data_IF_613080729252
#
_entry.id   IF_613080729252
#
_cell.length_a   1.000
_cell.length_b   1.000
_cell.length_c   1.000
_cell.angle_alpha   90.00
_cell.angle_beta   90.00
_cell.angle_gamma   90.00
#
_symmetry.space_group_name_H-M   'P 1'
#
loop_
_entity.id
_entity.type
_entity.pdbx_description
1 polymer ?
#
# COMPACT_ATOMS: atom_id res chain seq x y z
N UNK A 1 -8.83 -65.56 18.31
CA UNK A 1 -7.86 -63.99 18.29
C UNK A 1 -8.85 -63.17 17.17
N UNK A 2 -9.75 -62.39 17.38
CA UNK A 2 -10.65 -61.99 16.39
C UNK A 2 -10.24 -60.43 15.93
N UNK A 3 -9.98 -60.14 15.33
CA UNK A 3 -8.86 -58.76 14.56
C UNK A 3 -10.52 -58.35 14.00
N UNK A 4 -10.88 -57.63 15.25
CA UNK A 4 -12.01 -56.94 14.30
C UNK A 4 -11.21 -55.44 13.64
N UNK A 5 -11.33 -55.61 12.36
CA UNK A 5 -10.90 -54.65 11.27
C UNK A 5 -11.92 -53.61 11.70
N UNK A 6 -11.10 -52.59 11.72
CA UNK A 6 -11.41 -51.01 11.86
C UNK A 6 -12.62 -50.38 10.43
N UNK A 7 -13.35 -49.97 10.97
CA UNK A 7 -14.52 -49.17 10.06
C UNK A 7 -13.68 -48.37 9.00
N UNK A 8 -13.03 -48.32 8.19
CA UNK A 8 -12.20 -47.38 6.81
C UNK A 8 -13.43 -45.94 7.16
N UNK A 9 -12.80 -45.14 7.98
CA UNK A 9 -13.66 -43.82 7.81
C UNK A 9 -13.61 -43.16 6.45
N UNK A 10 -15.29 -43.02 6.01
CA UNK A 10 -15.34 -42.71 4.70
C UNK A 10 -15.09 -41.13 4.82
N UNK A 11 -14.26 -40.65 4.25
CA UNK A 11 -13.56 -39.07 3.96
C UNK A 11 -15.40 -37.79 4.24
N UNK A 12 -15.63 -37.59 5.08
CA UNK A 12 -17.02 -36.65 4.77
C UNK A 12 -16.76 -35.96 3.99
N UNK A 13 -17.03 -36.01 2.83
CA UNK A 13 -17.42 -34.31 1.96
C UNK A 13 -16.97 -33.02 2.66
N UNK A 14 -16.67 -32.55 2.37
CA UNK A 14 -16.16 -30.89 3.05
C UNK A 14 -17.35 -30.31 2.92
N UNK A 15 -18.84 -29.46 3.77
CA UNK A 15 -20.05 -28.96 3.87
C UNK A 15 -19.11 -27.62 2.76
N UNK A 16 -20.25 -27.78 1.78
CA UNK A 16 -20.25 -27.06 0.38
C UNK A 16 -21.11 -25.42 1.50
N UNK A 17 -20.72 -24.54 1.13
CA UNK A 17 -20.73 -23.30 1.56
C UNK A 17 -21.14 -22.22 0.13
N UNK A 18 -22.26 -21.48 -0.30
CA UNK A 18 -22.03 -20.56 -1.21
C UNK A 18 -22.25 -19.33 -0.77
N UNK A 19 -21.56 -18.69 -1.26
CA UNK A 19 -20.83 -17.42 -0.58
C UNK A 19 -21.27 -16.22 -1.94
N UNK A 20 -21.80 -15.09 -1.20
CA UNK A 20 -22.73 -14.11 -1.92
C UNK A 20 -21.53 -12.61 -2.10
N UNK A 21 -21.07 -11.77 -2.77
CA UNK A 21 -20.75 -10.50 -2.93
C UNK A 21 -20.96 -9.90 -3.67
N UNK A 22 -21.40 -8.74 -3.67
CA UNK A 22 -21.62 -7.42 -4.91
C UNK A 22 -20.91 -6.92 -5.60
N UNK A 23 -19.50 -6.77 -4.97
CA UNK A 23 -17.70 -6.83 -5.76
C UNK A 23 -17.61 -8.08 -6.99
N UNK A 24 -18.10 -7.78 -8.22
CA UNK A 24 -17.96 -8.86 -9.06
C UNK A 24 -16.23 -9.26 -9.24
N UNK A 25 -15.40 -7.76 -9.10
CA UNK A 25 -14.18 -7.94 -9.32
C UNK A 25 -13.26 -8.56 -8.20
N UNK A 26 -13.92 -8.01 -7.16
CA UNK A 26 -13.47 -8.96 -5.56
C UNK A 26 -13.58 -10.67 -6.34
N UNK A 27 -14.68 -11.06 -6.15
CA UNK A 27 -15.23 -11.66 -6.36
C UNK A 27 -14.13 -12.72 -7.33
N UNK A 28 -13.75 -12.26 -8.60
CA UNK A 28 -13.19 -12.76 -9.38
C UNK A 28 -11.51 -13.34 -9.41
N UNK A 29 -11.13 -11.86 -8.15
CA UNK A 29 -9.66 -11.85 -7.67
C UNK A 29 -8.96 -12.85 -6.91
N UNK A 30 -10.74 -13.05 -5.85
CA UNK A 30 -10.64 -13.89 -4.60
C UNK A 30 -10.36 -15.57 -5.23
N UNK A 31 -11.33 -15.55 -5.84
CA UNK A 31 -11.12 -17.28 -6.52
C UNK A 31 -10.63 -17.85 -7.31
N UNK A 32 -10.21 -16.90 -8.08
CA UNK A 32 -9.25 -17.10 -9.28
C UNK A 32 -8.33 -18.39 -9.14
N UNK A 33 -7.46 -18.73 -10.03
CA UNK A 33 -6.17 -19.68 -9.66
C UNK A 33 -5.41 -19.02 -10.13
N UNK A 34 -4.89 -17.77 -10.46
CA UNK A 34 -4.44 -17.09 -11.68
C UNK A 34 -3.15 -16.01 -10.06
N UNK A 35 -1.93 -16.06 -10.62
CA UNK A 35 -1.12 -15.53 -9.49
C UNK A 35 -2.00 -13.95 -9.52
N UNK A 36 -1.38 -13.71 -7.96
CA UNK A 36 -1.79 -12.17 -7.19
C UNK A 36 -0.79 -11.23 -7.96
N UNK A 37 -1.03 -10.36 -9.07
CA UNK A 37 0.18 -8.99 -9.14
C UNK A 37 0.79 -8.46 -7.71
N UNK A 38 2.37 -8.57 -7.86
CA UNK A 38 2.53 -7.35 -6.68
C UNK A 38 2.63 -6.10 -6.58
N UNK A 39 1.93 -5.42 -7.68
CA UNK A 39 1.30 -4.02 -7.98
C UNK A 39 -0.38 -4.40 -8.20
N UNK A 40 -0.89 -5.28 -7.81
CA UNK A 40 -2.19 -4.97 -7.54
C UNK A 40 -2.80 -4.87 -6.69
N UNK A 41 -3.71 -3.26 -6.83
CA UNK A 41 -4.71 -2.83 -5.97
C UNK A 41 -4.83 -3.91 -4.67
N UNK A 42 -4.86 -3.46 -3.18
CA UNK A 42 -5.10 -4.22 -2.44
C UNK A 42 -4.66 -6.14 -2.15
N UNK A 43 -3.42 -6.26 -2.80
CA UNK A 43 -2.74 -7.37 -2.80
C UNK A 43 -2.69 -8.20 -1.75
N UNK A 44 -2.39 -7.39 -0.53
CA UNK A 44 -2.66 -7.39 1.48
C UNK A 44 -3.88 -8.51 1.21
N UNK A 45 -4.86 -7.69 1.08
CA UNK A 45 -6.65 -7.95 1.61
C UNK A 45 -6.67 -9.26 0.60
N UNK A 46 -5.85 -9.25 -0.54
CA UNK A 46 -5.83 -10.65 -1.97
C UNK A 46 -5.67 -12.01 -1.46
N UNK A 47 -4.36 -11.43 -1.10
CA UNK A 47 -3.71 -12.95 -0.64
C UNK A 47 -3.71 -13.23 0.71
N UNK A 48 -4.97 -12.20 1.70
CA UNK A 48 -4.75 -12.92 2.81
C UNK A 48 -6.41 -13.86 3.08
N UNK A 49 -7.01 -13.67 2.02
CA UNK A 49 -8.74 -13.88 1.37
C UNK A 49 -8.46 -15.62 0.90
N UNK A 50 -7.34 -15.63 -0.03
CA UNK A 50 -7.14 -16.52 -0.69
C UNK A 50 -6.54 -17.42 0.16
N UNK A 51 -5.56 -16.97 0.94
CA UNK A 51 -4.79 -17.91 2.09
C UNK A 51 -5.93 -18.56 3.25
N UNK A 52 -6.20 -17.69 3.51
CA UNK A 52 -8.15 -17.89 4.18
C UNK A 52 -8.84 -18.74 3.92
N UNK A 53 -9.07 -18.82 2.13
CA UNK A 53 -9.96 -19.95 1.76
C UNK A 53 -9.42 -21.17 1.73
N UNK A 54 -7.78 -21.39 1.38
CA UNK A 54 -7.02 -22.32 0.91
C UNK A 54 -7.34 -23.24 2.59
N UNK A 55 -7.14 -22.59 3.40
CA UNK A 55 -7.05 -23.19 4.74
C UNK A 55 -8.46 -23.57 5.33
N UNK A 56 -9.14 -22.66 4.66
CA UNK A 56 -10.91 -23.26 5.49
C UNK A 56 -11.65 -24.87 5.11
N UNK A 57 -11.83 -25.79 5.97
CA UNK A 57 -12.12 -27.11 5.62
C UNK A 57 -13.59 -26.96 5.34
N UNK A 58 -14.11 -26.06 4.25
CA UNK A 58 -15.20 -25.63 3.29
C UNK A 58 -14.87 -25.81 2.54
N UNK A 59 -15.82 -26.33 1.13
CA UNK A 59 -16.28 -25.85 -0.58
C UNK A 59 -16.81 -24.80 -0.22
N UNK A 60 -16.43 -23.78 -0.62
CA UNK A 60 -16.88 -22.33 -0.50
C UNK A 60 -17.20 -22.12 -2.75
N UNK A 61 -18.41 -21.76 -2.89
CA UNK A 61 -18.89 -21.57 -4.14
C UNK A 61 -19.04 -20.13 -4.15
N UNK A 62 -18.42 -19.41 -5.23
CA UNK A 62 -18.95 -17.89 -5.26
C UNK A 62 -19.91 -17.59 -5.98
N UNK A 63 -20.63 -16.44 -5.41
CA UNK A 63 -21.98 -16.19 -6.03
C UNK A 63 -21.76 -14.54 -6.90
N UNK A 64 -21.58 -14.02 -7.63
CA UNK A 64 -22.15 -12.59 -7.47
C UNK A 64 -23.83 -12.37 -7.44
N UNK A 65 -23.85 -11.29 -6.28
CA UNK A 65 -25.26 -10.65 -6.74
C UNK A 65 -25.24 -9.37 -7.18
N UNK A 66 -26.03 -8.65 -7.56
CA UNK A 66 -26.49 -7.78 -7.99
C UNK A 66 -26.42 -6.11 -6.22
N UNK A 67 -25.51 -5.28 -6.42
CA UNK A 67 -25.93 -4.01 -5.20
C UNK A 67 -27.57 -3.39 -5.47
N UNK A 68 -27.25 -3.05 -4.26
CA UNK A 68 -28.92 -1.81 -4.43
C UNK A 68 -30.06 -2.55 -4.67
N UNK A 69 -29.80 -3.90 -5.01
CA UNK A 69 -31.69 -4.25 -5.78
C UNK A 69 -32.67 -4.15 -4.36
N UNK A 70 -32.58 -3.72 -3.52
CA UNK A 70 -33.53 -2.89 -2.70
C UNK A 70 -34.33 -1.95 -3.05
N UNK A 71 -33.31 -1.18 -4.09
CA UNK A 71 -34.10 0.20 -4.24
C UNK A 71 -34.90 -0.02 -5.78
N UNK A 72 -35.02 -1.04 -6.19
CA UNK A 72 -35.42 -1.74 -7.46
C UNK A 72 -36.88 -2.89 -6.97
N UNK A 73 -36.44 -3.68 -6.03
CA UNK A 73 -37.54 -4.24 -6.26
C UNK A 73 -37.79 -4.60 -4.62
N UNK A 74 -38.85 -5.04 -4.25
CA UNK A 74 -39.52 -4.99 -2.58
C UNK A 74 -38.26 -6.10 -1.75
N UNK A 75 -37.77 -6.07 -0.34
CA UNK A 75 -37.17 -7.21 0.09
C UNK A 75 -37.56 -8.25 -0.43
N UNK A 76 -39.13 -8.63 0.03
CA UNK A 76 -39.64 -9.60 0.52
C UNK A 76 -39.63 -10.20 -1.17
N UNK A 77 -39.31 -10.26 -2.27
CA UNK A 77 -39.21 -10.51 -3.76
C UNK A 77 -37.27 -11.13 -3.74
N UNK A 78 -36.38 -10.52 -2.94
CA UNK A 78 -35.53 -10.95 -3.41
C UNK A 78 -34.98 -12.47 -2.75
N UNK A 79 -34.16 -12.86 -3.19
CA UNK A 79 -33.76 -14.02 -3.19
C UNK A 79 -33.19 -14.27 -1.13
N UNK A 80 -32.47 -15.06 -1.12
CA UNK A 80 -32.14 -15.48 0.33
C UNK A 80 -30.80 -14.68 0.63
N UNK A 81 -29.95 -14.52 -0.16
CA UNK A 81 -28.87 -14.72 -0.61
C UNK A 81 -28.73 -12.41 -0.95
N UNK A 82 -29.62 -12.55 -1.68
CA UNK A 82 -29.64 -10.68 -1.96
C UNK A 82 -29.95 -10.19 -1.09
N UNK A 83 -30.97 -10.65 -0.19
CA UNK A 83 -31.36 -9.81 1.21
C UNK A 83 -30.28 -9.79 2.35
N UNK A 84 -29.68 -11.14 2.44
CA UNK A 84 -28.26 -10.95 2.66
C UNK A 84 -27.14 -9.75 2.76
N UNK A 85 -27.27 -9.62 1.43
CA UNK A 85 -26.43 -8.74 0.65
C UNK A 85 -27.15 -7.65 0.93
N UNK A 86 -28.12 -6.93 0.87
CA UNK A 86 -29.13 -5.45 1.49
C UNK A 86 -28.80 -5.20 3.47
N UNK A 87 -28.71 -6.55 3.67
CA UNK A 87 -28.44 -6.34 5.20
C UNK A 87 -26.94 -6.22 5.66
N UNK A 88 -26.90 -7.03 5.21
CA UNK A 88 -24.60 -7.13 4.96
C UNK A 88 -24.26 -5.02 4.21
N UNK A 89 -25.03 -4.56 3.98
CA UNK A 89 -24.91 -3.28 2.94
C UNK A 89 -24.95 -2.07 4.39
N UNK A 90 -26.31 -2.32 4.18
CA UNK A 90 -26.93 -1.24 5.51
C UNK A 90 -25.89 -1.40 7.00
N UNK A 91 -25.64 -2.41 7.54
CA UNK A 91 -24.61 -2.53 8.64
C UNK A 91 -23.42 -1.93 8.30
N UNK A 92 -22.77 -2.36 7.38
CA UNK A 92 -21.71 -1.25 6.85
C UNK A 92 -21.46 -0.15 6.21
N UNK A 93 -23.08 0.50 5.88
CA UNK A 93 -22.84 2.11 6.15
C UNK A 93 -23.37 2.58 7.20
N UNK A 94 -23.84 1.72 8.44
CA UNK A 94 -24.32 2.16 9.25
C UNK A 94 -23.23 2.20 10.33
N UNK A 95 -21.87 1.41 10.61
CA UNK A 95 -20.89 1.20 11.00
C UNK A 95 -19.99 2.21 10.30
N UNK A 96 -19.53 2.50 9.47
CA UNK A 96 -19.29 3.53 8.73
C UNK A 96 -19.42 5.09 9.36
N UNK A 97 -20.58 5.29 9.15
CA UNK A 97 -21.43 6.80 9.80
C UNK A 97 -20.87 6.64 11.65
N UNK A 98 -21.10 5.72 12.06
CA UNK A 98 -20.83 5.46 13.52
C UNK A 98 -19.07 5.89 13.85
N UNK A 99 -18.23 5.44 12.80
CA UNK A 99 -17.30 5.48 13.07
C UNK A 99 -16.54 7.12 12.50
N UNK A 100 -16.99 7.72 11.37
CA UNK A 100 -17.60 9.02 11.22
C UNK A 100 -18.01 9.87 12.08
N UNK A 101 -18.51 10.02 13.53
CA UNK A 101 -19.74 10.66 13.77
C UNK A 101 -18.85 10.30 15.40
N UNK A 102 -17.82 9.08 15.97
CA UNK A 102 -17.17 8.97 16.66
C UNK A 102 -15.58 9.41 16.33
N UNK A 103 -15.48 10.20 15.14
CA UNK A 103 -14.24 10.32 14.71
C UNK A 103 -12.73 9.66 14.67
N UNK A 104 -13.43 8.26 14.84
CA UNK A 104 -12.50 7.15 14.64
C UNK A 104 -12.78 6.64 13.12
N UNK A 105 -13.19 7.58 12.20
CA UNK A 105 -12.96 7.14 10.53
C UNK A 105 -11.35 8.13 10.49
N UNK A 106 -11.01 7.06 9.85
CA UNK A 106 -9.53 7.30 9.05
C UNK A 106 -9.91 7.24 7.66
N UNK A 107 -9.95 8.81 7.78
CA UNK A 107 -9.83 9.30 5.98
C UNK A 107 -9.97 8.10 4.97
N UNK A 108 -11.21 8.01 4.42
CA UNK A 108 -10.74 6.78 3.21
C UNK A 108 -9.63 6.90 2.33
N UNK A 109 -8.35 5.98 2.74
CA UNK A 109 -7.29 5.92 2.50
C UNK A 109 -7.13 6.15 0.80
N UNK A 110 -6.79 7.50 0.02
CA UNK A 110 -7.38 7.97 -0.65
C UNK A 110 -6.46 7.40 -2.11
N UNK A 111 -4.96 6.86 -1.78
CA UNK A 111 -4.05 6.53 -2.40
C UNK A 111 -3.09 5.84 -2.23
N UNK A 112 -2.89 5.13 -0.96
CA UNK A 112 -1.78 4.46 -0.78
C UNK A 112 -0.87 3.58 -1.27
N UNK A 113 -1.85 2.67 -1.94
CA UNK A 113 -1.43 2.17 -3.05
C UNK A 113 -1.50 2.11 -4.61
N UNK A 114 -1.57 3.07 -5.26
CA UNK A 114 -2.30 3.08 -6.45
C UNK A 114 -1.26 4.57 -7.16
N UNK A 115 0.24 4.67 -6.60
CA UNK A 115 1.33 4.88 -7.21
C UNK A 115 2.03 4.12 -7.48
N UNK A 116 2.27 4.10 -8.53
CA UNK A 116 3.91 2.72 -9.11
C UNK A 116 5.00 3.02 -8.08
N UNK A 117 5.24 2.22 -7.03
CA UNK A 117 6.64 2.28 -6.11
C UNK A 117 7.29 2.17 -6.96
N UNK A 118 8.38 2.95 -7.22
CA UNK A 118 9.86 3.20 -8.11
C UNK A 118 10.62 1.84 -7.89
N UNK A 119 10.61 1.11 -8.62
CA UNK A 119 11.29 0.10 -8.79
C UNK A 119 10.53 -1.17 -7.94
N UNK A 120 10.35 -2.50 -9.00
CA UNK A 120 9.73 -3.98 -9.10
C UNK A 120 10.77 -4.61 -7.79
N UNK A 121 11.69 -4.62 -7.54
CA UNK A 121 12.82 -5.36 -6.83
C UNK A 121 13.18 -4.58 -5.36
N UNK A 122 12.88 -3.84 -4.38
CA UNK A 122 13.63 -3.67 -3.50
C UNK A 122 13.40 -5.23 -2.37
N UNK A 123 12.87 -5.76 -2.52
CA UNK A 123 13.21 -7.16 -1.33
C UNK A 123 12.63 -8.61 -2.21
N UNK A 124 13.04 -9.79 -1.71
CA UNK A 124 12.87 -10.97 -1.99
C UNK A 124 11.80 -11.09 -0.98
N UNK A 125 11.15 -12.10 -1.42
CA UNK A 125 10.01 -13.06 -0.35
C UNK A 125 10.91 -13.16 0.85
N UNK A 126 11.75 -14.17 0.58
CA UNK A 126 12.82 -14.13 2.00
C UNK A 126 13.04 -13.81 2.49
N UNK A 127 13.56 -12.49 2.56
CA UNK A 127 13.51 -11.07 3.07
C UNK A 127 12.61 -10.56 3.77
N UNK A 128 11.39 -11.23 3.60
CA UNK A 128 10.64 -10.36 4.67
C UNK A 128 10.17 -11.65 5.61
N UNK A 129 10.66 -12.81 5.48
CA UNK A 129 10.96 -13.95 6.74
C UNK A 129 12.04 -13.58 8.18
N UNK A 130 13.21 -12.60 7.22
CA UNK A 130 14.17 -12.26 8.14
C UNK A 130 14.17 -11.24 8.95
N UNK A 131 13.12 -10.25 8.55
CA UNK A 131 12.56 -9.18 9.51
C UNK A 131 12.20 -9.73 11.03
N UNK A 132 12.41 -9.60 11.84
CA UNK A 132 12.18 -9.47 13.13
C UNK A 132 11.12 -8.51 13.51
N UNK A 133 9.79 -8.35 13.22
CA UNK A 133 8.45 -8.16 13.33
C UNK A 133 8.24 -7.73 14.82
N UNK A 134 8.80 -8.27 16.30
CA UNK A 134 8.38 -8.24 17.44
C UNK A 134 9.34 -6.66 17.94
N UNK A 135 10.31 -6.71 17.62
CA UNK A 135 11.33 -5.40 17.82
C UNK A 135 10.72 -4.28 17.10
N UNK A 136 10.49 -4.32 15.71
CA UNK A 136 10.12 -3.12 15.18
C UNK A 136 8.77 -3.07 15.23
N UNK A 137 7.77 -3.91 15.67
CA UNK A 137 6.36 -3.40 16.80
C UNK A 137 6.53 -2.71 17.77
N UNK A 138 7.07 -2.91 18.28
CA UNK A 138 8.05 -2.25 19.78
C UNK A 138 8.65 -1.14 19.59
N UNK A 139 9.11 -1.08 18.44
CA UNK A 139 10.22 0.41 18.35
C UNK A 139 9.07 1.54 17.26
N UNK A 140 7.95 0.50 16.72
CA UNK A 140 7.34 1.96 16.25
C UNK A 140 6.04 2.45 17.27
N UNK A 141 5.80 1.32 18.24
CA UNK A 141 5.16 1.99 19.43
C UNK A 141 5.70 2.93 20.04
N UNK A 142 6.92 2.89 20.34
CA UNK A 142 7.36 3.64 21.27
C UNK A 142 7.75 5.09 20.69
N UNK A 143 7.44 5.42 19.23
CA UNK A 143 7.42 6.62 18.67
C UNK A 143 6.46 7.28 19.13
N UNK A 144 6.16 8.78 19.07
CA UNK A 144 5.10 9.40 18.98
C UNK A 144 4.22 9.59 17.55
N UNK A 145 2.92 9.43 17.67
CA UNK A 145 1.93 9.16 16.75
C UNK A 145 2.14 9.92 15.39
N UNK A 146 2.83 11.12 15.19
CA UNK A 146 3.34 12.05 14.28
C UNK A 146 4.49 10.98 13.27
N UNK A 147 5.23 10.40 14.21
CA UNK A 147 6.64 9.86 13.64
C UNK A 147 5.66 8.24 13.12
N UNK A 148 5.14 7.71 14.00
CA UNK A 148 4.32 6.40 13.30
C UNK A 148 3.78 6.73 12.37
N UNK A 149 3.11 7.72 12.05
CA UNK A 149 2.71 7.96 10.77
C UNK A 149 3.94 8.90 9.39
N UNK A 150 5.06 9.07 10.19
CA UNK A 150 5.85 9.96 8.98
C UNK A 150 6.81 8.75 8.26
N UNK A 151 7.16 7.62 9.22
CA UNK A 151 7.91 6.55 9.34
C UNK A 151 7.71 5.53 7.80
N UNK A 152 6.58 4.97 8.07
CA UNK A 152 5.95 4.72 6.87
C UNK A 152 5.90 5.20 5.50
N UNK A 153 5.61 6.35 5.18
CA UNK A 153 5.55 7.14 4.70
C UNK A 153 6.69 7.63 4.10
N UNK A 154 7.76 7.75 4.93
CA UNK A 154 9.22 8.20 4.31
C UNK A 154 9.81 6.88 4.01
N UNK A 155 9.88 5.83 4.16
CA UNK A 155 10.50 4.45 4.04
C UNK A 155 9.58 4.07 2.86
N UNK A 156 8.35 4.41 1.96
CA UNK A 156 7.54 4.06 0.99
C UNK A 156 8.21 4.99 0.08
N UNK A 157 8.84 6.40 0.24
CA UNK A 157 9.23 7.42 -0.63
C UNK A 157 7.99 8.57 -0.89
N UNK A 158 6.57 8.24 0.02
CA UNK A 158 5.32 9.01 -0.32
C UNK A 158 5.64 9.88 0.98
N UNK A 159 6.41 10.52 1.51
CA UNK A 159 6.66 11.63 2.37
C UNK A 159 6.27 13.05 2.15
N UNK A 160 5.38 14.19 2.91
CA UNK A 160 5.26 15.31 1.84
C UNK A 160 7.02 16.49 2.11
N UNK A 161 7.54 15.72 0.76
CA UNK A 161 8.26 16.60 -0.06
C UNK A 161 8.48 17.46 -1.36
N UNK A 162 9.07 17.95 -1.68
CA UNK A 162 9.14 18.47 -2.86
C UNK A 162 8.62 17.86 -3.98
N UNK A 163 8.59 16.57 -4.03
CA UNK A 163 8.29 15.60 -5.69
C UNK A 163 6.88 15.32 -5.01
N UNK A 164 6.30 14.93 -3.51
CA UNK A 164 5.22 14.47 -3.91
C UNK A 164 4.23 15.41 -3.42
N UNK A 165 4.25 16.49 -3.15
CA UNK A 165 4.05 17.84 -3.22
C UNK A 165 3.73 18.34 -4.58
N UNK A 166 4.44 18.11 -5.37
CA UNK A 166 4.01 18.44 -7.32
C UNK A 166 3.13 17.54 -7.62
N UNK A 167 3.55 16.06 -7.52
CA UNK A 167 2.77 14.76 -7.74
C UNK A 167 0.75 14.91 -7.08
N UNK A 168 0.71 15.39 -5.70
CA UNK A 168 -0.12 15.84 -4.92
C UNK A 168 -1.08 17.17 -5.70
N UNK A 169 -0.41 18.25 -6.73
CA UNK A 169 -1.18 19.32 -6.96
C UNK A 169 -1.17 20.33 -6.18
N UNK A 170 -0.60 20.04 -5.04
CA UNK A 170 -0.67 20.90 -3.97
C UNK A 170 0.59 21.61 -3.72
N UNK A 171 1.70 22.07 -4.71
CA UNK A 171 2.82 23.38 -5.12
C UNK A 171 3.47 22.90 -6.34
N UNK A 172 3.60 24.23 -7.48
CA UNK A 172 3.59 23.96 -8.09
C UNK A 172 5.60 23.56 -8.42
N UNK A 173 6.16 23.71 -7.57
CA UNK A 173 7.67 23.92 -7.41
C UNK A 173 7.69 22.38 -6.67
N UNK A 174 8.98 21.20 -7.15
CA UNK A 174 9.39 20.00 -6.32
C UNK A 174 10.50 20.40 -5.83
N UNK A 175 11.42 21.64 -5.97
CA UNK A 175 12.42 21.95 -5.33
C UNK A 175 12.56 21.75 -4.26
N UNK A 176 13.60 21.68 -3.29
CA UNK A 176 13.51 21.17 -2.09
C UNK A 176 13.95 23.03 -1.37
N UNK A 177 12.95 23.50 -0.33
CA UNK A 177 13.11 24.67 0.02
C UNK A 177 14.60 25.34 0.77
N UNK A 178 15.18 24.37 1.63
CA UNK A 178 16.08 24.56 2.09
C UNK A 178 17.43 24.80 1.32
N UNK A 179 17.79 24.34 0.33
CA UNK A 179 18.93 24.57 -0.19
C UNK A 179 18.89 24.72 -1.80
N UNK A 180 17.36 25.33 -2.07
CA UNK A 180 17.43 25.47 -3.51
C UNK A 180 18.09 25.22 -4.62
N UNK A 181 19.43 24.62 -4.67
CA UNK A 181 19.97 23.75 -5.58
C UNK A 181 19.65 22.30 -5.67
N UNK A 182 18.32 21.72 -5.34
CA UNK A 182 17.93 20.47 -5.31
C UNK A 182 16.50 20.78 -5.98
N UNK A 183 16.61 20.72 -7.41
CA UNK A 183 15.15 20.97 -8.04
C UNK A 183 14.19 19.84 -8.16
N UNK A 184 14.55 18.87 -7.40
CA UNK A 184 13.70 17.58 -7.35
C UNK A 184 13.89 17.23 -5.79
N UNK A 185 12.91 17.54 -4.61
CA UNK A 185 13.07 16.99 -3.23
C UNK A 185 12.90 15.76 -3.09
N UNK A 186 13.49 14.39 -3.03
CA UNK A 186 12.56 13.05 -2.57
C UNK A 186 13.11 13.45 -1.40
N UNK A 187 12.26 11.50 -0.50
CA UNK A 187 12.27 12.00 0.62
C UNK A 187 13.86 11.36 1.41
N UNK A 188 14.82 11.21 0.18
CA UNK A 188 16.27 10.53 0.60
C UNK A 188 17.32 12.19 0.75
N UNK A 189 16.97 13.09 0.36
CA UNK A 189 17.35 14.34 0.00
C UNK A 189 17.20 15.23 1.38
N UNK A 190 16.21 14.59 2.07
CA UNK A 190 15.88 15.50 3.36
C UNK A 190 17.03 15.21 4.56
N UNK A 191 17.71 13.92 4.74
CA UNK A 191 18.83 13.75 5.67
C UNK A 191 20.12 14.35 4.66
N UNK A 192 20.00 14.24 3.64
CA UNK A 192 21.65 14.50 2.62
C UNK A 192 21.41 16.19 2.21
N UNK A 193 20.66 17.23 2.70
CA UNK A 193 20.51 18.40 2.33
C UNK A 193 21.32 19.09 2.89
N UNK A 194 22.27 19.59 1.80
CA UNK A 194 23.65 20.66 1.92
C UNK A 194 23.60 21.58 2.27
N UNK A 195 22.19 22.26 2.53
CA UNK A 195 21.76 23.66 3.57
C UNK A 195 22.40 23.85 4.43
N UNK A 196 22.94 24.53 5.38
CA UNK A 196 23.50 24.47 6.55
C UNK A 196 23.08 24.01 7.76
N UNK A 197 21.51 24.96 7.55
CA UNK A 197 20.54 24.78 8.43
C UNK A 197 20.21 22.81 8.72
N UNK A 198 20.28 22.16 7.84
CA UNK A 198 19.81 20.85 7.40
C UNK A 198 21.01 20.41 8.28
N UNK A 199 22.42 20.45 7.43
CA UNK A 199 23.53 19.48 8.02
C UNK A 199 23.85 19.72 9.61
N UNK A 200 23.55 20.68 9.58
CA UNK A 200 23.59 20.98 11.34
C UNK A 200 22.51 20.46 12.29
N UNK A 201 21.46 20.63 11.62
CA UNK A 201 20.53 19.44 12.24
C UNK A 201 20.92 18.24 12.07
N UNK A 202 21.21 17.60 11.35
CA UNK A 202 21.82 16.32 10.75
C UNK A 202 23.08 15.67 12.13
N UNK A 203 23.87 16.41 12.18
CA UNK A 203 24.95 16.61 13.09
C UNK A 203 24.75 15.83 14.34
N UNK A 204 23.64 17.57 14.36
CA UNK A 204 23.33 17.19 16.04
C UNK A 204 22.29 16.28 16.31
N UNK A 205 21.31 15.56 15.74
CA UNK A 205 20.69 13.95 15.63
C UNK A 205 21.83 13.10 15.64
N UNK A 206 22.68 12.65 14.72
CA UNK A 206 23.69 11.74 14.77
C UNK A 206 24.41 11.65 15.75
N UNK A 207 25.20 12.84 16.56
CA UNK A 207 26.01 12.83 18.02
C UNK A 207 25.00 12.12 19.10
N UNK A 208 23.44 12.73 19.33
CA UNK A 208 22.52 12.35 20.01
C UNK A 208 21.96 10.96 20.31
N UNK A 209 22.32 10.38 19.02
CA UNK A 209 21.92 9.20 18.58
C UNK A 209 23.33 7.66 19.20
N UNK A 210 24.52 8.94 18.44
CA UNK A 210 25.88 7.82 18.89
C UNK A 210 25.76 8.30 20.71
N UNK A 211 25.59 9.50 21.61
CA UNK A 211 25.51 9.43 22.73
C UNK A 211 24.06 8.35 23.51
N UNK A 212 23.67 8.44 22.73
CA UNK A 212 22.05 7.12 23.38
C UNK A 212 22.36 5.93 23.03
N UNK A 213 23.19 5.29 21.97
CA UNK A 213 23.77 4.02 22.01
C UNK A 213 24.71 3.43 23.36
N UNK A 214 25.58 4.81 23.45
CA UNK A 214 26.57 4.45 24.54
C UNK A 214 25.85 4.10 26.06
N UNK A 215 24.86 5.33 26.22
CA UNK A 215 24.06 5.03 27.44
C UNK A 215 23.00 3.69 27.41
N UNK A 216 22.80 3.18 26.39
CA UNK A 216 22.26 1.81 26.61
C UNK A 216 23.18 1.00 26.21
N UNK A 217 24.70 1.19 26.62
CA UNK A 217 25.67 0.22 26.54
C UNK A 217 25.83 -1.01 25.09
N UNK A 218 25.58 -0.45 24.28
CA UNK A 218 25.40 -1.23 22.75
C UNK A 218 26.65 -1.91 22.54
N UNK A 219 27.18 -2.97 21.69
CA UNK A 219 28.19 -3.34 21.38
C UNK A 219 28.73 -2.48 20.81
N UNK A 220 30.27 -1.78 20.55
CA UNK A 220 31.14 -0.50 20.38
C UNK A 220 31.17 -1.20 19.07
N UNK A 221 31.18 -2.10 18.51
CA UNK A 221 31.59 -2.72 16.70
C UNK A 221 29.64 -1.99 16.33
N UNK A 222 28.78 -2.49 16.65
CA UNK A 222 27.43 -1.76 16.16
C UNK A 222 27.38 -0.43 15.93
N UNK A 223 27.94 0.43 17.46
CA UNK A 223 27.68 1.59 17.68
C UNK A 223 28.66 2.23 16.40
N UNK A 224 29.97 1.86 16.49
CA UNK A 224 30.80 2.44 14.99
C UNK A 224 30.13 2.19 13.80
N UNK A 225 29.74 0.95 13.25
CA UNK A 225 28.86 0.50 12.28
C UNK A 225 28.01 1.56 12.08
N UNK A 226 26.88 1.34 12.98
CA UNK A 226 25.60 2.53 12.43
C UNK A 226 26.08 3.99 12.36
N UNK A 227 27.15 4.53 13.44
CA UNK A 227 27.42 5.75 13.26
C UNK A 227 28.31 6.23 12.05
N UNK A 228 29.04 5.31 11.65
CA UNK A 228 29.64 5.67 10.42
C UNK A 228 29.01 5.40 9.16
N UNK A 229 28.16 4.45 8.90
CA UNK A 229 27.15 4.10 7.80
C UNK A 229 26.50 5.44 7.89
N UNK A 230 25.52 6.19 8.77
CA UNK A 230 24.70 6.84 8.90
C UNK A 230 25.34 7.84 8.00
N UNK A 231 26.23 8.55 8.61
CA UNK A 231 27.21 9.58 8.17
C UNK A 231 27.48 9.66 6.71
N UNK A 232 27.75 7.95 6.41
CA UNK A 232 28.34 8.24 4.56
C UNK A 232 27.14 8.16 4.19
N UNK A 233 25.75 7.77 4.39
CA UNK A 233 25.04 7.75 3.78
C UNK A 233 24.21 9.09 3.35
N UNK A 234 24.64 10.17 4.31
CA UNK A 234 24.10 11.53 4.58
C UNK A 234 24.76 12.24 3.72
N UNK A 235 26.29 11.59 3.46
CA UNK A 235 27.11 12.15 2.93
C UNK A 235 27.08 12.15 1.21
N UNK A 236 26.38 10.86 0.48
CA UNK A 236 26.29 10.91 -0.78
C UNK A 236 25.21 11.81 -1.43
N UNK A 237 26.01 12.54 -2.82
CA UNK A 237 25.73 12.99 -3.58
C UNK A 237 24.41 12.50 -4.10
N UNK A 238 23.73 13.69 -4.32
CA UNK A 238 21.92 13.26 -5.27
C UNK A 238 22.72 12.40 -6.93
N UNK A 239 22.83 11.20 -6.74
CA UNK A 239 22.69 10.59 -7.99
C UNK A 239 20.94 10.69 -8.31
N UNK A 240 21.15 11.33 -9.87
CA UNK A 240 19.78 11.05 -10.32
C UNK A 240 18.91 9.94 -10.45
N UNK A 241 17.76 9.92 -10.08
CA UNK A 241 17.59 8.41 -9.98
C UNK A 241 17.39 7.76 -11.17
N UNK A 242 17.81 6.35 -11.65
CA UNK A 242 18.95 5.86 -12.96
C UNK A 242 17.59 5.59 -13.75
N UNK A 243 17.86 6.26 -14.68
CA UNK A 243 17.08 6.31 -15.86
C UNK A 243 17.25 5.15 -16.15
N UNK A 244 16.27 4.71 -16.54
CA UNK A 244 15.38 2.66 -16.60
C UNK A 244 16.54 1.98 -17.94
N UNK A 245 17.21 1.77 -17.39
CA UNK A 245 17.67 0.49 -18.16
C UNK A 245 17.31 0.46 -19.96
N UNK A 246 17.61 1.21 -21.09
CA UNK A 246 18.59 0.70 -21.94
C UNK A 246 16.37 0.33 -23.13
N UNK A 247 16.10 1.38 -23.36
CA UNK A 247 15.71 1.55 -24.45
C UNK A 247 15.98 2.48 -25.35
N UNK A 248 17.04 2.27 -26.02
CA UNK A 248 17.47 3.41 -26.71
C UNK A 248 16.65 3.29 -28.18
N UNK A 249 15.86 4.09 -28.20
CA UNK A 249 15.18 4.64 -28.98
C UNK A 249 16.43 5.06 -30.77
N UNK A 250 16.96 3.82 -31.30
CA UNK A 250 17.55 4.34 -32.54
C UNK A 250 16.47 5.25 -32.87
N UNK A 251 17.09 6.63 -33.46
CA UNK A 251 16.53 7.50 -34.09
C UNK A 251 16.57 6.83 -35.85
N UNK A 252 14.92 6.95 -36.15
CA UNK A 252 14.40 6.63 -37.47
C UNK A 252 12.87 6.63 -38.08
N UNK A 253 13.23 7.71 -39.20
CA UNK A 253 11.29 7.42 -39.77
C UNK A 253 10.48 8.24 -39.19
N UNK A 254 9.50 9.60 -39.35
CA UNK A 254 8.71 9.25 -39.24
C UNK A 254 7.52 8.57 -39.58
N UNK A 255 6.52 8.91 -38.69
CA UNK A 255 4.77 8.39 -39.06
C UNK A 255 3.56 9.19 -38.66
N UNK A 256 3.17 9.49 -39.70
CA UNK A 256 2.44 10.94 -39.93
C UNK A 256 1.15 10.62 -38.24
N UNK A 257 1.11 11.61 -38.14
CA UNK A 257 -0.36 11.81 -37.23
C UNK A 257 -1.64 11.24 -37.67
N UNK A 258 -2.57 10.73 -36.58
CA UNK A 258 -3.95 10.66 -37.50
C UNK A 258 -4.38 12.15 -37.32
N UNK A 259 -5.83 12.07 -37.96
CA UNK A 259 -6.26 13.44 -37.92
C UNK A 259 -7.34 13.76 -36.75
N UNK A 260 -7.39 14.84 -36.57
CA UNK A 260 -8.10 15.02 -34.91
C UNK A 260 -9.50 15.29 -35.08
N UNK A 261 -10.85 14.62 -34.68
CA UNK A 261 -11.98 14.39 -34.68
C UNK A 261 -12.32 16.15 -34.63
N UNK A 262 -13.35 16.47 -35.46
CA UNK A 262 -13.97 17.84 -35.20
C UNK A 262 -14.91 17.79 -34.00
N UNK A 263 -14.64 18.48 -33.32
CA UNK A 263 -15.66 18.68 -32.36
C UNK A 263 -16.79 19.83 -33.04
N UNK A 264 -18.24 19.84 -33.29
CA UNK A 264 -19.56 20.22 -33.41
C UNK A 264 -19.77 21.42 -32.38
N UNK A 265 -20.03 21.84 -32.78
CA UNK A 265 -20.02 23.29 -31.38
C UNK A 265 -21.23 22.89 -30.53
N UNK A 266 -20.98 23.38 -29.28
CA UNK A 266 -21.50 23.40 -28.17
C UNK A 266 -22.51 24.09 -28.09
N UNK A 267 -23.76 23.27 -27.61
CA UNK A 267 -25.20 24.45 -27.52
C UNK A 267 -25.31 25.12 -26.34
N UNK A 268 -25.24 26.19 -26.40
CA UNK A 268 -25.41 26.69 -25.18
C UNK A 268 -27.31 26.84 -24.63
N UNK A 269 -27.29 26.07 -23.20
CA UNK A 269 -28.63 26.22 -22.47
C UNK A 269 -28.66 27.28 -21.69
N UNK A 270 -28.87 28.76 -22.21
CA UNK A 270 -29.41 29.85 -20.96
C UNK A 270 -30.62 29.15 -20.42
N UNK A 271 -30.70 29.19 -18.95
CA UNK A 271 -31.73 29.63 -18.64
C UNK A 271 -31.48 29.65 -17.04
#
# INVERSE_FOLDING_TARGET
>A
MNGSARPTETLASQPLVEMACDGLIALDKFFSEAHLSSSGAQLDLASTIRALLCHLPLQVHRRHVKGHLDKHRPFSQLDWLEQRNVEVDSKAQSYSRLLESTGQSAASNPRFFHEPLPSKDRFSEQSICEVNWLPLARAMKALPTNLQRWTPKHISGMTGVGKCFAIWNCSAKSSCPRCSSCPVEDHLHVPRCPAPTAAAEWLKRHLAFRTWMQTQQTAPEIEAFLFEYLKTAASLPWESPPSKPGLAVSASSEVPSPPKPSLGPRASLKA
#
